data_IF_362265662470
#
_entry.id   IF_362265662470
#
_cell.length_a   1.000
_cell.length_b   1.000
_cell.length_c   1.000
_cell.angle_alpha   90.00
_cell.angle_beta   90.00
_cell.angle_gamma   90.00
#
_symmetry.space_group_name_H-M   'P 1'
#
loop_
_entity.id
_entity.type
_entity.pdbx_description
1 polymer ?
#
# COMPACT_ATOMS: atom_id res chain seq x y z
N UNK A 1 15.61 -17.41 -0.64
CA UNK A 1 14.82 -16.99 0.61
C UNK A 1 13.22 -16.41 -0.10
N UNK A 2 12.38 -16.62 0.64
CA UNK A 2 10.90 -15.94 0.11
C UNK A 2 10.46 -14.59 0.63
N UNK A 3 10.16 -13.93 -0.23
CA UNK A 3 9.12 -12.55 0.49
C UNK A 3 8.72 -12.78 2.25
N UNK A 4 8.46 -12.41 3.05
CA UNK A 4 8.19 -12.33 4.27
C UNK A 4 6.83 -12.14 4.45
N UNK A 5 6.05 -11.36 2.96
CA UNK A 5 4.89 -10.98 2.78
C UNK A 5 3.68 -12.13 3.41
N UNK A 6 3.80 -13.18 2.74
CA UNK A 6 2.88 -14.32 3.48
C UNK A 6 2.87 -14.47 4.74
N UNK A 7 3.42 -14.02 5.83
CA UNK A 7 3.15 -14.23 7.13
C UNK A 7 2.74 -13.12 7.70
N UNK A 8 2.43 -11.75 6.69
CA UNK A 8 1.78 -10.66 7.13
C UNK A 8 0.01 -10.82 7.44
N UNK A 9 -0.78 -10.32 7.27
CA UNK A 9 -1.87 -9.92 7.63
C UNK A 9 -2.44 -9.52 6.54
N UNK A 10 -3.49 -9.38 5.44
CA UNK A 10 -4.34 -8.71 4.57
C UNK A 10 -4.07 -7.48 4.70
N UNK A 11 -4.76 -6.42 5.88
CA UNK A 11 -4.52 -5.81 6.01
C UNK A 11 -2.53 -5.33 5.62
N UNK A 12 -2.30 -5.69 6.83
CA UNK A 12 -0.39 -5.23 6.50
C UNK A 12 -0.06 -5.20 5.04
N UNK A 13 -0.65 -6.26 4.44
CA UNK A 13 -0.26 -6.13 2.73
C UNK A 13 -0.91 -5.01 2.04
N UNK A 14 -2.10 -4.53 2.34
CA UNK A 14 -2.94 -3.74 1.70
C UNK A 14 -2.27 -2.39 2.05
N UNK A 15 -1.72 -2.49 3.19
CA UNK A 15 -1.00 -0.96 3.54
C UNK A 15 0.25 -0.78 2.72
N UNK A 16 1.07 -1.91 2.74
CA UNK A 16 2.71 -1.80 1.85
C UNK A 16 2.35 -1.64 0.81
N UNK A 17 1.23 -2.09 -0.26
CA UNK A 17 1.01 -1.70 -1.46
C UNK A 17 0.44 -0.64 -1.93
N UNK A 18 0.04 0.50 -1.06
CA UNK A 18 -0.29 1.62 -1.34
C UNK A 18 0.73 2.22 -1.26
N UNK A 19 1.41 2.14 0.23
CA UNK A 19 2.94 2.80 0.11
C UNK A 19 3.68 3.02 -0.95
N UNK A 20 3.91 1.24 -1.49
CA UNK A 20 5.19 1.38 -2.53
C UNK A 20 4.10 1.79 -3.62
N UNK A 21 3.05 1.93 -4.00
CA UNK A 21 2.15 2.82 -4.95
C UNK A 21 2.31 4.37 -5.32
N UNK A 22 2.23 4.67 -3.89
CA UNK A 22 2.75 6.14 -3.14
C UNK A 22 4.30 6.49 -3.53
N UNK A 23 5.18 5.64 -3.07
CA UNK A 23 6.89 5.78 -3.62
C UNK A 23 6.87 6.14 -5.02
N UNK A 24 6.26 5.13 -5.59
CA UNK A 24 6.40 4.77 -7.17
C UNK A 24 5.89 6.53 -7.84
N UNK A 25 4.66 6.69 -7.64
CA UNK A 25 4.17 8.10 -8.01
C UNK A 25 5.00 9.08 -8.02
N UNK A 26 5.61 9.59 -6.53
CA UNK A 26 5.84 10.44 -5.71
C UNK A 26 7.28 10.57 -7.04
N UNK A 27 7.99 9.25 -7.09
CA UNK A 27 9.64 9.15 -7.80
C UNK A 27 9.53 9.02 -9.34
N UNK A 28 8.03 9.33 -10.15
CA UNK A 28 8.20 8.88 -11.43
C UNK A 28 8.96 9.68 -12.35
N UNK A 29 9.71 10.58 -11.79
CA UNK A 29 11.36 11.31 -12.78
C UNK A 29 12.57 10.55 -12.12
N UNK A 30 12.29 9.91 -11.41
CA UNK A 30 13.50 8.60 -10.88
C UNK A 30 12.98 7.02 -11.25
N UNK A 31 13.47 6.67 -12.41
CA UNK A 31 12.50 5.45 -13.06
C UNK A 31 13.48 4.18 -12.46
N UNK A 32 14.70 4.32 -11.97
CA UNK A 32 14.90 2.90 -10.50
C UNK A 32 14.18 3.06 -9.83
N UNK A 33 13.86 3.94 -8.87
CA UNK A 33 13.03 4.17 -7.57
C UNK A 33 11.41 4.16 -7.95
N UNK A 34 11.45 4.80 -8.56
CA UNK A 34 9.59 4.02 -9.11
C UNK A 34 9.30 3.01 -9.83
N UNK A 35 10.54 2.29 -10.77
CA UNK A 35 9.73 1.05 -11.30
C UNK A 35 10.32 -0.07 -10.25
N UNK A 36 11.42 -0.50 -9.10
CA UNK A 36 11.27 -0.69 -8.00
C UNK A 36 9.99 -0.83 -7.39
N UNK A 37 9.72 0.31 -6.77
CA UNK A 37 8.30 0.42 -5.49
C UNK A 37 7.27 -0.05 -6.63
N UNK A 38 7.09 0.26 -7.68
CA UNK A 38 5.61 -0.52 -8.67
C UNK A 38 5.89 -1.62 -8.09
N UNK A 39 6.87 -2.14 -9.28
CA UNK A 39 7.23 -3.87 -9.02
C UNK A 39 6.82 -4.50 -7.96
N UNK A 40 7.61 -3.92 -6.59
CA UNK A 40 7.44 -4.51 -5.78
C UNK A 40 6.09 -4.54 -4.78
N UNK A 41 5.03 -3.47 -5.03
CA UNK A 41 4.12 -3.36 -4.70
C UNK A 41 2.87 -4.05 -5.77
N UNK A 42 3.38 -4.53 -6.49
CA UNK A 42 2.46 -4.99 -7.77
C UNK A 42 2.67 -6.77 -7.00
N UNK A 43 3.71 -7.56 -6.99
CA UNK A 43 4.05 -8.54 -6.33
C UNK A 43 3.48 -8.71 -4.79
N UNK A 44 2.88 -7.86 -3.96
CA UNK A 44 2.45 -7.65 -2.67
C UNK A 44 1.16 -8.36 -2.98
N UNK A 45 0.46 -7.90 -4.04
CA UNK A 45 -0.62 -8.28 -4.79
C UNK A 45 -0.93 -9.72 -4.14
N UNK A 46 0.00 -10.91 -4.64
CA UNK A 46 -0.33 -12.15 -4.78
C UNK A 46 -0.41 -12.62 -2.95
N UNK A 47 -0.43 -11.56 -2.23
CA UNK A 47 0.15 -11.85 -0.55
C UNK A 47 -0.98 -11.47 0.13
N UNK A 48 -2.09 -10.53 -0.77
CA UNK A 48 -2.65 -9.81 -0.27
C UNK A 48 -4.52 -9.92 -0.49
N UNK A 49 -4.95 -10.05 0.16
CA UNK A 49 -6.57 -10.44 -0.03
C UNK A 49 -8.09 -9.09 0.06
N UNK A 50 -7.72 -8.04 -0.85
CA UNK A 50 -8.67 -6.62 -0.97
C UNK A 50 -9.43 -6.46 -2.73
N UNK A 51 -10.13 -5.88 -2.74
CA UNK A 51 -10.96 -5.65 -3.78
C UNK A 51 -10.10 -5.02 -4.77
N UNK A 52 -9.41 -5.80 -5.91
CA UNK A 52 -8.74 -4.98 -6.87
C UNK A 52 -9.51 -4.36 -7.77
N UNK A 53 -11.01 -3.99 -8.06
CA UNK A 53 -11.76 -3.22 -8.69
C UNK A 53 -11.26 -1.81 -7.85
N UNK A 54 -11.09 -1.44 -6.74
CA UNK A 54 -11.01 -0.29 -6.10
C UNK A 54 -9.61 0.42 -6.50
N UNK A 55 -9.05 0.37 -7.57
CA UNK A 55 -7.99 1.10 -7.81
C UNK A 55 -8.03 2.55 -8.04
N UNK A 56 -9.13 3.11 -8.17
CA UNK A 56 -9.49 4.55 -8.28
C UNK A 56 -9.77 5.22 -7.11
N UNK A 57 -9.93 4.64 -5.38
CA UNK A 57 -10.11 4.92 -4.74
C UNK A 57 -8.82 5.21 -3.55
N UNK A 58 -7.82 4.13 -4.09
CA UNK A 58 -6.19 4.26 -3.74
C UNK A 58 -5.92 5.12 -4.38
N UNK A 59 -5.72 5.54 -5.97
CA UNK A 59 -5.09 6.37 -6.38
C UNK A 59 -5.76 7.92 -6.26
N UNK A 60 -6.63 7.85 -6.43
CA UNK A 60 -7.10 9.88 -5.25
C UNK A 60 -6.41 9.82 -4.53
N UNK A 61 -6.43 8.90 -2.84
CA UNK A 61 -6.17 8.40 -2.01
C UNK A 61 -4.68 9.21 -2.14
N UNK A 62 -3.94 8.74 -3.21
CA UNK A 62 -2.59 8.54 -2.95
C UNK A 62 -2.37 10.06 -3.63
N UNK A 63 -3.06 10.57 -4.76
CA UNK A 63 -2.91 12.50 -5.14
C UNK A 63 -3.09 13.08 -4.29
N UNK A 64 -3.75 12.87 -3.47
CA UNK A 64 -4.56 13.64 -2.15
C UNK A 64 -3.26 14.03 -1.43
N UNK A 65 -2.33 12.90 -0.81
CA UNK A 65 -1.43 12.83 0.25
C UNK A 65 -0.11 13.75 -0.56
N UNK A 66 0.00 13.48 -2.06
CA UNK A 66 1.22 14.08 -2.51
C UNK A 66 0.76 15.52 -2.81
N UNK A 67 -0.20 16.09 -3.07
CA UNK A 67 -0.40 17.24 -3.79
C UNK A 67 -0.87 18.24 -2.56
N UNK A 68 -0.18 17.95 -1.03
CA UNK A 68 -0.27 18.63 0.00
C UNK A 68 1.29 19.27 0.38
N UNK A 69 1.26 20.54 0.68
CA UNK A 69 2.40 21.05 0.58
C UNK A 69 3.12 21.11 1.98
N UNK A 70 4.13 20.65 1.84
CA UNK A 70 4.43 20.28 2.88
C UNK A 70 6.34 21.40 3.36
N UNK A 71 6.47 21.47 4.16
CA UNK A 71 7.45 22.14 4.78
C UNK A 71 8.13 22.27 6.64
N UNK A 72 9.57 22.14 6.22
CA UNK A 72 10.00 22.55 7.54
C UNK A 72 10.50 23.86 8.46
N UNK A 73 9.77 24.19 8.75
CA UNK A 73 10.34 25.32 9.83
C UNK A 73 11.83 25.20 10.72
N UNK A 74 12.06 24.00 10.38
CA UNK A 74 13.39 24.39 10.99
C UNK A 74 14.45 23.80 9.99
N UNK A 75 14.32 23.12 8.91
CA UNK A 75 15.25 23.11 7.74
C UNK A 75 15.90 24.22 8.00
N UNK A 76 17.56 24.94 7.74
CA UNK A 76 17.92 26.19 7.54
C UNK A 76 18.03 25.83 6.39
N UNK A 77 18.24 24.80 5.45
CA UNK A 77 19.19 24.91 4.21
C UNK A 77 18.38 24.28 2.95
N UNK A 78 16.78 24.10 3.14
CA UNK A 78 16.01 22.72 2.27
C UNK A 78 15.33 23.63 1.61
N UNK A 79 15.17 24.38 0.84
CA UNK A 79 13.89 24.97 0.53
C UNK A 79 13.30 24.69 -1.21
N UNK A 80 14.07 23.61 -1.33
CA UNK A 80 14.05 22.51 -2.72
C UNK A 80 13.19 20.98 -2.20
N UNK A 81 13.32 20.80 -1.07
CA UNK A 81 12.77 19.50 -0.47
C UNK A 81 10.91 19.36 -0.31
N UNK A 82 10.70 18.51 -1.47
CA UNK A 82 9.03 18.49 -1.74
C UNK A 82 8.56 17.46 -0.27
N UNK A 83 9.17 16.63 0.21
CA UNK A 83 9.23 16.04 1.04
C UNK A 83 8.16 14.42 0.68
N UNK A 84 8.20 14.26 -0.83
CA UNK A 84 6.82 13.68 -0.95
C UNK A 84 7.09 11.79 -0.57
N UNK A 85 8.53 11.54 -0.05
CA UNK A 85 8.53 10.18 1.18
C UNK A 85 7.94 10.58 2.47
N UNK A 86 7.53 11.33 3.01
CA UNK A 86 7.16 12.18 4.38
C UNK A 86 5.61 11.95 4.01
N UNK A 87 5.17 12.55 2.88
CA UNK A 87 3.59 12.52 2.29
C UNK A 87 3.03 11.21 2.33
N UNK A 88 4.34 10.28 1.81
CA UNK A 88 4.09 8.63 1.76
C UNK A 88 3.88 7.96 2.84
N UNK A 89 4.86 8.03 4.13
CA UNK A 89 4.73 8.08 5.41
C UNK A 89 3.16 8.26 5.87
N UNK A 90 3.14 9.42 5.81
CA UNK A 90 1.64 10.17 6.56
C UNK A 90 0.73 9.36 5.85
N UNK A 91 0.27 9.20 4.96
CA UNK A 91 -0.62 8.40 3.96
C UNK A 91 -0.75 6.76 4.79
N UNK A 92 0.63 6.16 4.55
CA UNK A 92 0.64 5.03 5.30
C UNK A 92 0.12 4.46 7.00
N UNK A 93 0.22 6.26 7.41
CA UNK A 93 -0.33 5.97 8.55
C UNK A 93 -1.73 6.82 9.29
N UNK A 94 -2.16 7.52 8.08
CA UNK A 94 -2.89 7.58 7.73
C UNK A 94 -4.65 7.20 8.41
N UNK A 95 -5.80 8.10 8.70
CA UNK A 95 -7.13 7.18 9.06
C UNK A 95 -7.82 7.31 7.74
N UNK A 96 -7.59 7.69 6.40
CA UNK A 96 -8.04 7.22 5.60
C UNK A 96 -7.61 6.36 5.35
N UNK A 97 -6.71 5.78 4.53
CA UNK A 97 -6.30 4.80 4.86
C UNK A 97 -6.67 3.80 5.48
N UNK A 98 -6.55 3.95 6.55
CA UNK A 98 -7.59 2.86 7.62
C UNK A 98 -8.95 2.62 7.20
N UNK A 99 -9.30 3.92 6.72
CA UNK A 99 -10.93 3.96 6.54
C UNK A 99 -11.28 3.16 4.99
N UNK A 100 -10.32 3.48 4.30
CA UNK A 100 -10.44 2.65 2.69
C UNK A 100 -10.08 1.32 3.22
N UNK A 101 -9.19 0.65 4.07
CA UNK A 101 -8.54 -0.42 3.89
C UNK A 101 -9.66 -1.34 4.55
N UNK A 102 -11.01 -0.87 5.37
CA UNK A 102 -12.15 -1.72 6.14
C UNK A 102 -12.94 -1.73 5.25
N UNK A 103 -13.33 -1.00 3.88
CA UNK A 103 -14.79 -0.83 2.91
C UNK A 103 -13.58 -2.08 2.05
N UNK A 104 -12.34 -2.56 1.56
CA UNK A 104 -12.14 -3.48 0.43
C UNK A 104 -11.44 -4.12 0.96
N UNK A 105 -10.44 -4.29 2.10
CA UNK A 105 -9.65 -5.82 2.26
C UNK A 105 -10.49 -6.57 3.16
N UNK A 106 -10.46 -7.78 2.37
CA UNK A 106 -10.67 -9.05 3.19
C UNK A 106 -10.20 -9.91 4.00
N UNK A 107 -10.72 -9.84 5.38
CA UNK A 107 -9.92 -10.93 6.46
C UNK A 107 -8.98 -10.04 6.77
N UNK A 108 -9.07 -9.00 7.99
CA UNK A 108 -8.01 -7.70 7.22
C UNK A 108 -7.09 -8.22 8.80
N UNK A 109 -7.77 -9.23 9.29
CA UNK A 109 -6.64 -9.95 10.26
C UNK A 109 -5.85 -11.21 10.10
N UNK A 110 -6.35 -11.93 9.22
CA UNK A 110 -5.84 -12.96 8.50
C UNK A 110 -4.06 -12.68 8.00
N UNK A 111 -3.39 -13.76 7.91
CA UNK A 111 -2.58 -14.01 7.00
C UNK A 111 -3.17 -14.97 5.62
N UNK A 112 -2.22 -14.21 4.62
CA UNK A 112 -2.77 -14.60 3.21
C UNK A 112 -2.81 -16.35 2.82
N UNK A 113 -1.99 -17.28 3.98
CA UNK A 113 -1.60 -18.63 4.57
C UNK A 113 -2.83 -19.24 4.95
N UNK A 114 -3.54 -18.34 5.82
CA UNK A 114 -4.77 -18.62 6.36
C UNK A 114 -6.06 -18.71 5.30
N UNK A 115 -6.33 -17.40 5.04
CA UNK A 115 -7.21 -17.31 4.08
C UNK A 115 -6.92 -18.25 2.59
N UNK A 116 -6.06 -18.27 2.59
CA UNK A 116 -5.94 -19.42 1.10
C UNK A 116 -6.84 -20.74 1.08
N UNK A 117 -6.14 -21.00 2.16
CA UNK A 117 -6.57 -22.22 3.30
C UNK A 117 -7.39 -22.43 3.53
N UNK A 118 -9.05 -21.16 4.01
CA UNK A 118 -9.89 -21.65 4.21
C UNK A 118 -10.60 -21.40 2.97
N UNK A 119 -10.62 -20.31 2.20
CA UNK A 119 -11.03 -20.75 0.93
C UNK A 119 -10.85 -22.09 0.38
N UNK A 120 -9.70 -22.57 0.05
CA UNK A 120 -9.95 -23.88 -0.81
C UNK A 120 -11.02 -24.95 0.41
N UNK A 121 -10.48 -24.79 1.84
CA UNK A 121 -11.36 -25.82 2.13
C UNK A 121 -12.72 -25.41 2.19
N UNK A 122 -13.18 -24.41 2.08
CA UNK A 122 -14.16 -24.21 2.05
C UNK A 122 -15.39 -24.40 0.67
N UNK A 123 -14.80 -24.18 -0.33
CA UNK A 123 -14.67 -24.88 -1.69
C UNK A 123 -14.80 -26.48 -1.83
N UNK A 124 -13.92 -27.24 -0.96
CA UNK A 124 -14.24 -28.47 -0.78
C UNK A 124 -15.28 -29.29 -0.02
N UNK A 125 -15.64 -28.28 0.54
CA UNK A 125 -16.98 -28.41 1.61
C UNK A 125 -18.15 -28.56 0.67
N UNK A 126 -18.47 -28.02 -0.22
CA UNK A 126 -19.42 -27.35 -0.99
C UNK A 126 -19.15 -28.90 -2.36
N UNK A 127 -19.11 -29.82 -2.47
CA UNK A 127 -18.99 -30.68 -3.07
C UNK A 127 -19.32 -32.05 -2.42
#
# INVERSE_FOLDING_TARGET
MSPEAYKRTNLQNFKDIVLGRCIAKAYRGDKSASSDAGSSASALIDWAYFDLNETKAVHNLIDKYLSRDYFNPYAEFDKEVKYDYLKCLDLYHSKDLKRLAKEIVYDPNETYKSSSRNYYRDLNRKK
#
